data_IF_744603042296
#
_entry.id   IF_744603042296
#
_cell.length_a   1.000
_cell.length_b   1.000
_cell.length_c   1.000
_cell.angle_alpha   90.00
_cell.angle_beta   90.00
_cell.angle_gamma   90.00
#
_symmetry.space_group_name_H-M   'P 1'
#
loop_
_entity.id
_entity.type
_entity.pdbx_description
1 polymer ?
#
# COMPACT_ATOMS: atom_id res chain seq x y z
N UNK A 1 -13.13 80.54 68.61
CA UNK A 1 -13.30 79.14 68.51
C UNK A 1 -12.41 78.49 67.88
N UNK A 2 -12.16 77.70 68.54
CA UNK A 2 -11.26 76.36 67.52
C UNK A 2 -12.15 75.23 67.18
N UNK A 3 -12.55 75.18 65.96
CA UNK A 3 -13.17 73.47 65.51
C UNK A 3 -12.56 72.28 65.54
N UNK A 4 -13.01 71.34 66.51
CA UNK A 4 -12.13 70.09 66.71
C UNK A 4 -11.92 69.00 65.20
N UNK A 5 -11.43 68.42 65.26
CA UNK A 5 -10.90 67.57 63.32
C UNK A 5 -11.96 66.48 63.53
N UNK A 6 -12.54 66.36 62.60
CA UNK A 6 -13.36 65.35 62.33
C UNK A 6 -12.88 63.74 62.94
N UNK A 7 -13.72 62.96 63.59
CA UNK A 7 -13.66 61.80 64.09
C UNK A 7 -13.09 60.80 62.51
N UNK A 8 -11.93 60.06 62.61
CA UNK A 8 -11.49 58.82 61.60
C UNK A 8 -12.70 57.48 61.45
N UNK A 9 -12.87 57.42 60.33
CA UNK A 9 -13.53 56.03 59.91
C UNK A 9 -13.08 54.83 61.36
N UNK A 10 -14.18 53.75 61.69
CA UNK A 10 -14.05 52.37 62.64
C UNK A 10 -12.70 51.52 61.68
N UNK A 11 -12.21 50.83 62.24
CA UNK A 11 -11.54 49.72 62.03
C UNK A 11 -12.20 48.93 61.76
N UNK A 12 -11.61 48.16 60.41
CA UNK A 12 -12.58 46.96 59.61
C UNK A 12 -12.35 45.91 60.07
N UNK A 13 -13.55 44.85 60.00
CA UNK A 13 -12.90 43.78 60.65
C UNK A 13 -12.77 42.92 60.09
N UNK A 14 -11.93 41.89 60.73
CA UNK A 14 -10.92 40.87 59.83
C UNK A 14 -11.80 39.83 59.21
N UNK A 15 -11.29 39.94 57.65
CA UNK A 15 -11.53 39.20 56.49
C UNK A 15 -11.91 37.26 57.07
N UNK A 16 -12.72 36.87 56.61
CA UNK A 16 -12.75 35.38 57.10
C UNK A 16 -11.28 34.51 56.34
N UNK A 17 -10.37 33.79 57.14
CA UNK A 17 -9.42 33.61 56.56
C UNK A 17 -9.14 32.46 55.76
N UNK A 18 -8.26 32.83 54.12
CA UNK A 18 -8.29 31.84 53.39
C UNK A 18 -7.79 30.25 53.61
N UNK A 19 -8.48 29.36 53.53
CA UNK A 19 -7.94 27.68 53.74
C UNK A 19 -6.98 27.34 52.86
N UNK A 20 -6.45 26.81 53.93
CA UNK A 20 -4.85 26.44 53.49
C UNK A 20 -5.00 25.76 52.09
N UNK A 21 -3.84 26.14 51.09
CA UNK A 21 -3.69 25.49 49.84
C UNK A 21 -3.38 23.82 50.11
N UNK A 22 -4.88 23.46 49.45
CA UNK A 22 -4.50 21.75 49.45
C UNK A 22 -3.55 21.25 48.34
N UNK A 23 -2.98 20.45 49.15
CA UNK A 23 -1.85 19.95 47.81
C UNK A 23 -2.44 19.10 46.98
N UNK A 24 -1.86 19.55 45.79
CA UNK A 24 -2.35 19.12 44.35
C UNK A 24 -1.24 17.45 44.69
N UNK A 25 -1.47 16.21 45.14
CA UNK A 25 -0.68 15.16 44.65
C UNK A 25 -0.50 15.68 43.57
N UNK A 26 0.92 14.93 42.90
CA UNK A 26 1.04 14.66 41.55
C UNK A 26 0.47 14.24 40.94
N UNK A 27 0.03 14.01 39.70
CA UNK A 27 -1.32 13.64 39.25
C UNK A 27 0.59 12.81 38.08
N UNK A 28 0.81 10.99 38.88
CA UNK A 28 1.41 10.32 38.34
C UNK A 28 1.55 9.32 37.37
N UNK A 29 2.33 9.83 36.28
CA UNK A 29 2.90 8.88 35.48
C UNK A 29 1.50 8.48 34.15
N UNK A 30 0.55 9.09 33.71
CA UNK A 30 -0.21 8.92 33.11
C UNK A 30 0.12 9.60 31.30
N UNK A 31 1.29 10.28 31.26
CA UNK A 31 1.87 10.21 29.88
C UNK A 31 2.59 8.57 29.65
N UNK A 32 3.15 8.27 31.10
CA UNK A 32 4.64 7.60 30.72
C UNK A 32 3.58 6.02 30.12
N UNK A 33 2.52 6.14 30.88
CA UNK A 33 1.56 4.70 30.97
C UNK A 33 0.97 4.65 29.47
N UNK A 34 0.14 5.55 28.87
CA UNK A 34 -0.16 6.00 27.62
C UNK A 34 1.19 5.77 26.36
N UNK A 35 2.52 6.29 26.96
CA UNK A 35 3.48 5.69 26.16
C UNK A 35 3.83 4.54 25.93
N UNK A 36 3.55 3.94 27.30
CA UNK A 36 3.68 2.51 27.20
C UNK A 36 2.92 1.66 26.54
N UNK A 37 1.60 1.93 26.50
CA UNK A 37 0.34 1.02 25.96
C UNK A 37 0.74 1.19 24.39
N UNK A 38 0.74 2.59 24.06
CA UNK A 38 1.35 2.50 22.45
C UNK A 38 2.41 2.14 22.06
N UNK A 39 3.84 2.03 22.74
CA UNK A 39 4.66 1.27 22.54
C UNK A 39 4.24 -0.37 22.21
N UNK A 40 3.90 -1.06 23.19
CA UNK A 40 3.23 -2.02 23.50
C UNK A 40 2.42 -2.80 21.66
N UNK A 41 1.52 -1.23 21.72
CA UNK A 41 0.53 -1.96 20.71
C UNK A 41 1.69 -1.65 19.48
N UNK A 42 2.17 -0.80 19.39
CA UNK A 42 3.17 -0.88 18.23
C UNK A 42 4.08 -2.29 18.07
N UNK A 43 4.70 -2.55 18.84
CA UNK A 43 5.52 -4.03 19.38
C UNK A 43 4.09 -5.44 18.94
N UNK A 44 3.04 -5.30 19.16
CA UNK A 44 1.78 -6.37 18.78
C UNK A 44 2.05 -6.26 17.53
N UNK A 45 1.24 -4.89 16.73
CA UNK A 45 1.05 -4.97 15.04
C UNK A 45 2.60 -5.61 14.83
N UNK A 46 3.52 -5.02 14.68
CA UNK A 46 5.33 -5.12 14.18
C UNK A 46 5.18 -6.48 14.35
N UNK A 47 4.97 -7.07 15.78
CA UNK A 47 5.83 -8.96 15.89
C UNK A 47 4.50 -9.52 15.06
N UNK A 48 2.97 -9.07 15.61
CA UNK A 48 1.74 -9.99 14.85
C UNK A 48 1.82 -9.91 13.35
N UNK A 49 2.69 -8.99 12.42
CA UNK A 49 2.17 -8.80 11.34
C UNK A 49 3.60 -9.77 10.72
N UNK A 50 4.75 -9.72 10.78
CA UNK A 50 6.20 -10.48 10.98
C UNK A 50 5.22 -12.22 10.80
N UNK A 51 5.14 -12.52 12.14
CA UNK A 51 4.48 -13.56 12.95
C UNK A 51 3.15 -14.27 11.80
N UNK A 52 2.11 -13.23 11.53
CA UNK A 52 1.24 -13.77 11.01
C UNK A 52 1.67 -14.18 9.29
N UNK A 53 2.52 -13.32 8.46
CA UNK A 53 2.97 -13.09 7.68
C UNK A 53 3.75 -14.67 6.81
N UNK A 54 4.79 -15.11 8.49
CA UNK A 54 5.59 -16.35 8.60
C UNK A 54 4.81 -17.34 8.55
N UNK A 55 3.37 -17.26 8.81
CA UNK A 55 2.43 -18.85 9.16
C UNK A 55 1.67 -19.00 8.42
N UNK A 56 1.39 -17.77 7.56
CA UNK A 56 0.80 -17.70 6.06
C UNK A 56 1.36 -18.11 4.59
N UNK A 57 2.76 -18.19 4.69
CA UNK A 57 3.97 -18.33 3.94
C UNK A 57 3.50 -19.43 3.20
N UNK A 58 3.36 -21.15 4.04
CA UNK A 58 3.26 -21.94 3.88
C UNK A 58 1.93 -22.29 2.80
N UNK A 59 1.14 -22.00 3.13
CA UNK A 59 -0.65 -21.55 2.60
C UNK A 59 -0.79 -20.65 1.85
N UNK A 60 0.37 -19.75 0.89
CA UNK A 60 -0.03 -19.50 -0.16
C UNK A 60 -0.65 -19.78 -1.48
N UNK A 61 -1.32 -19.84 -2.40
CA UNK A 61 -1.96 -20.35 -3.12
C UNK A 61 -1.04 -20.58 -4.60
N UNK A 62 0.66 -19.49 -4.43
CA UNK A 62 1.65 -20.38 -5.32
C UNK A 62 3.20 -20.50 -4.54
N UNK A 63 2.98 -21.05 -3.13
CA UNK A 63 3.88 -21.64 -2.48
C UNK A 63 4.59 -23.02 -2.93
N UNK A 64 6.00 -22.75 -2.97
CA UNK A 64 6.85 -24.13 -3.49
C UNK A 64 6.63 -23.60 -5.22
N UNK A 65 6.05 -23.21 -6.10
CA UNK A 65 6.02 -22.94 -7.51
C UNK A 65 7.28 -21.73 -7.99
N UNK A 66 7.80 -22.31 -8.76
CA UNK A 66 8.80 -22.00 -9.64
C UNK A 66 8.41 -20.33 -9.74
N UNK A 67 9.78 -19.60 -9.79
CA UNK A 67 9.85 -18.40 -9.56
C UNK A 67 10.45 -17.37 -10.88
N UNK A 68 9.67 -16.27 -10.98
CA UNK A 68 11.23 -15.08 -12.13
C UNK A 68 11.45 -14.28 -11.04
N UNK A 69 12.91 -13.88 -11.31
CA UNK A 69 13.70 -13.47 -10.29
C UNK A 69 14.23 -12.38 -11.56
N UNK A 70 13.72 -10.70 -11.40
CA UNK A 70 14.31 -10.15 -12.00
C UNK A 70 15.21 -9.22 -11.49
N UNK A 71 16.12 -8.90 -11.83
CA UNK A 71 17.02 -8.42 -11.21
C UNK A 71 17.60 -6.31 -11.65
N UNK A 72 16.74 -6.35 -12.96
CA UNK A 72 16.84 -5.10 -13.38
C UNK A 72 15.65 -4.75 -12.92
N UNK A 73 13.94 -5.25 -12.26
CA UNK A 73 13.47 -4.59 -11.66
C UNK A 73 13.37 -4.38 -10.25
N UNK A 74 14.49 -5.46 -9.57
CA UNK A 74 14.48 -5.90 -7.83
C UNK A 74 13.19 -6.64 -7.38
N UNK A 75 12.73 -7.00 -8.40
CA UNK A 75 11.30 -8.14 -8.00
C UNK A 75 11.14 -9.73 -8.29
N UNK A 76 10.43 -10.19 -7.74
CA UNK A 76 10.64 -11.30 -7.77
C UNK A 76 8.98 -12.15 -7.55
N UNK A 77 8.42 -12.86 -8.23
CA UNK A 77 6.91 -13.21 -8.59
C UNK A 77 7.06 -14.74 -9.12
N UNK A 78 5.66 -15.38 -8.54
CA UNK A 78 5.81 -16.58 -9.25
C UNK A 78 4.95 -16.94 -10.13
N UNK A 79 5.32 -17.88 -10.62
CA UNK A 79 4.99 -18.77 -12.13
C UNK A 79 3.60 -19.95 -11.82
N UNK A 80 2.73 -19.51 -12.17
CA UNK A 80 1.33 -20.68 -11.89
C UNK A 80 1.62 -21.28 -13.01
N UNK A 81 0.65 -22.79 -12.73
CA UNK A 81 1.07 -23.93 -13.64
C UNK A 81 0.33 -23.48 -15.16
N UNK A 82 0.45 -24.35 -15.77
CA UNK A 82 0.16 -23.76 -17.11
C UNK A 82 0.61 -22.57 -17.47
N UNK A 83 0.98 -21.63 -16.59
CA UNK A 83 2.22 -20.04 -17.71
C UNK A 83 4.20 -20.74 -17.98
N UNK A 84 4.01 -19.71 -19.05
CA UNK A 84 5.34 -19.60 -19.51
C UNK A 84 5.98 -18.60 -19.17
N UNK A 85 7.46 -18.43 -18.76
CA UNK A 85 8.46 -17.46 -18.50
C UNK A 85 8.78 -16.87 -20.08
N UNK A 86 8.57 -15.87 -20.96
CA UNK A 86 9.70 -15.05 -21.56
C UNK A 86 10.61 -14.45 -21.55
N UNK A 87 11.73 -14.70 -21.93
CA UNK A 87 12.78 -13.65 -22.27
C UNK A 87 12.76 -12.91 -22.63
N UNK A 88 13.81 -11.61 -22.28
CA UNK A 88 13.80 -10.03 -22.59
C UNK A 88 13.80 -9.98 -24.36
N UNK A 89 14.01 -10.74 -24.65
CA UNK A 89 14.13 -10.61 -26.63
C UNK A 89 13.05 -10.43 -27.32
N UNK A 90 11.69 -10.60 -26.49
CA UNK A 90 10.12 -10.64 -27.52
C UNK A 90 9.64 -9.79 -26.44
N UNK A 91 10.40 -8.87 -26.02
CA UNK A 91 9.51 -7.68 -24.94
C UNK A 91 9.49 -6.09 -25.96
N UNK A 92 8.56 -5.32 -25.84
CA UNK A 92 8.63 -4.05 -26.41
C UNK A 92 9.44 -3.71 -24.98
N UNK A 93 10.21 -2.69 -24.80
CA UNK A 93 11.79 -1.87 -23.81
C UNK A 93 10.72 -1.57 -22.73
N UNK A 94 9.83 -1.20 -22.88
CA UNK A 94 9.28 -0.74 -21.17
C UNK A 94 9.06 -1.71 -20.04
N UNK A 95 8.93 -3.39 -20.48
CA UNK A 95 9.02 -4.06 -19.49
C UNK A 95 10.30 -5.13 -19.52
N UNK A 96 10.82 -5.96 -18.39
CA UNK A 96 11.92 -6.55 -18.27
C UNK A 96 11.91 -7.95 -18.52
N UNK A 97 10.78 -8.61 -17.57
CA UNK A 97 10.50 -9.54 -17.69
C UNK A 97 8.85 -10.16 -17.91
N UNK A 98 8.51 -11.34 -17.97
CA UNK A 98 6.63 -11.66 -18.86
C UNK A 98 6.75 -13.17 -18.04
N UNK A 99 5.50 -13.23 -17.87
CA UNK A 99 4.71 -14.20 -17.93
C UNK A 99 3.22 -14.32 -18.33
N UNK A 100 2.77 -15.72 -19.10
CA UNK A 100 1.94 -15.41 -19.70
C UNK A 100 1.01 -17.17 -19.99
N UNK A 101 -0.19 -17.00 -19.81
CA UNK A 101 -0.91 -18.49 -19.84
C UNK A 101 -0.14 -19.18 -21.29
N UNK A 102 0.23 -20.39 -21.42
CA UNK A 102 0.26 -21.17 -22.71
C UNK A 102 -0.92 -21.40 -23.89
N UNK A 103 -1.42 -20.81 -23.15
CA UNK A 103 -2.86 -20.94 -24.53
C UNK A 103 -3.21 -19.41 -25.08
N UNK A 104 -2.50 -18.10 -24.64
CA UNK A 104 -2.16 -16.99 -24.81
C UNK A 104 -2.54 -17.00 -25.87
N UNK A 105 -3.62 -16.23 -26.84
CA UNK A 105 -3.49 -15.57 -28.15
C UNK A 105 -3.69 -14.23 -27.99
N UNK A 106 -3.60 -13.08 -29.17
CA UNK A 106 -4.44 -11.68 -29.27
C UNK A 106 -5.57 -11.56 -28.36
N UNK A 107 -6.69 -11.99 -28.09
CA UNK A 107 -7.86 -12.01 -27.91
C UNK A 107 -8.17 -12.49 -26.29
N UNK A 108 -7.37 -13.97 -26.04
CA UNK A 108 -7.84 -14.54 -24.93
C UNK A 108 -6.06 -14.91 -23.99
N UNK A 109 -6.36 -15.33 -22.56
CA UNK A 109 -5.04 -15.10 -21.72
C UNK A 109 -5.18 -14.23 -21.07
N UNK A 110 -3.95 -14.53 -20.07
CA UNK A 110 -3.34 -13.63 -18.68
C UNK A 110 -2.00 -13.75 -19.08
N UNK A 111 -1.83 -12.24 -19.11
CA UNK A 111 -0.14 -12.14 -18.82
C UNK A 111 -0.15 -11.10 -17.54
N UNK A 112 1.47 -11.34 -16.73
CA UNK A 112 2.23 -10.38 -15.93
C UNK A 112 3.23 -10.12 -16.13
N UNK A 113 3.02 -8.74 -16.18
CA UNK A 113 4.51 -7.86 -17.01
C UNK A 113 5.49 -7.48 -15.74
N UNK A 114 6.71 -7.45 -15.80
CA UNK A 114 7.67 -6.25 -14.77
C UNK A 114 8.57 -5.22 -15.79
N UNK A 115 8.53 -4.49 -14.99
CA UNK A 115 9.12 -2.88 -15.63
C UNK A 115 9.70 -1.95 -14.07
N UNK A 116 10.55 -1.04 -14.90
CA UNK A 116 11.16 -0.04 -14.24
C UNK A 116 10.07 0.97 -14.22
N UNK A 117 10.00 1.95 -13.63
CA UNK A 117 9.42 3.21 -12.93
C UNK A 117 10.36 4.43 -12.90
N UNK A 118 11.77 4.39 -13.08
CA UNK A 118 12.62 5.02 -12.78
C UNK A 118 12.35 5.78 -10.90
N UNK A 119 12.80 6.92 -10.87
CA UNK A 119 12.36 7.11 -9.27
C UNK A 119 10.80 7.77 -9.10
N UNK A 120 10.41 7.69 -8.32
CA UNK A 120 8.83 7.73 -7.58
C UNK A 120 9.25 8.07 -6.19
N UNK A 121 8.86 8.97 -5.83
CA UNK A 121 8.44 9.52 -4.40
C UNK A 121 7.39 8.94 -3.52
N UNK A 122 7.36 8.09 -2.41
CA UNK A 122 5.83 7.71 -1.79
C UNK A 122 4.93 8.17 -2.07
N UNK A 123 5.71 10.07 -1.77
CA UNK A 123 3.72 10.58 -1.70
C UNK A 123 3.58 10.32 -3.13
N UNK A 124 4.43 9.97 -4.27
CA UNK A 124 3.75 10.22 -5.81
C UNK A 124 3.15 9.06 -6.05
N UNK A 125 3.77 7.44 -5.33
CA UNK A 125 3.27 6.70 -5.47
C UNK A 125 1.67 6.22 -5.88
N UNK A 126 0.65 7.23 -5.40
CA UNK A 126 -0.76 6.86 -5.92
C UNK A 126 -1.32 7.20 -7.43
N UNK A 127 -0.66 8.42 -7.39
CA UNK A 127 -0.98 9.36 -8.44
C UNK A 127 -0.28 8.45 -9.83
N UNK A 128 0.77 7.95 -9.50
CA UNK A 128 1.78 7.66 -10.62
C UNK A 128 1.54 6.51 -11.17
N UNK A 129 0.62 5.39 -10.23
CA UNK A 129 0.10 3.99 -10.31
C UNK A 129 -1.38 4.34 -11.27
N UNK A 130 -2.03 5.69 -10.33
CA UNK A 130 -3.47 5.73 -11.27
C UNK A 130 -2.91 6.04 -12.92
N UNK A 131 -1.82 6.92 -13.26
CA UNK A 131 -1.55 7.09 -14.23
C UNK A 131 -0.96 6.07 -15.35
N UNK A 132 -0.64 5.35 -14.09
CA UNK A 132 0.60 4.07 -15.63
C UNK A 132 -0.74 3.51 -15.44
N UNK A 133 -2.17 2.60 -14.79
CA UNK A 133 -2.69 2.13 -14.92
C UNK A 133 -4.13 2.33 -15.58
N UNK A 134 -4.72 3.46 -16.00
CA UNK A 134 -4.79 3.93 -17.02
C UNK A 134 -3.89 4.27 -18.77
N UNK A 135 -2.80 4.77 -18.93
CA UNK A 135 -2.09 4.54 -19.79
C UNK A 135 -2.18 2.94 -20.26
N UNK A 136 -2.04 2.19 -19.36
CA UNK A 136 -1.48 0.60 -19.89
C UNK A 136 -3.14 -0.12 -20.22
N UNK A 137 -4.11 0.54 -19.73
CA UNK A 137 -5.59 0.20 -20.15
C UNK A 137 -6.03 0.20 -21.42
N UNK A 138 -5.16 1.83 -22.05
CA UNK A 138 -5.39 2.13 -23.14
C UNK A 138 -4.64 1.86 -24.41
N UNK A 139 -3.30 1.46 -23.59
CA UNK A 139 -2.23 0.66 -24.56
C UNK A 139 -2.88 -0.46 -25.39
N UNK A 140 -3.30 -1.67 -24.14
CA UNK A 140 -4.00 -2.68 -24.32
C UNK A 140 -5.39 -2.71 -25.18
N UNK A 141 -6.07 -1.53 -24.99
CA UNK A 141 -7.43 -1.94 -25.30
C UNK A 141 -7.69 -0.23 -26.03
N UNK A 142 -6.99 -0.04 -27.02
CA UNK A 142 -7.05 1.22 -27.83
C UNK A 142 -8.14 1.87 -28.30
N UNK A 143 -9.39 0.69 -28.84
CA UNK A 143 -10.87 0.81 -29.34
C UNK A 143 -11.86 0.40 -28.06
N UNK A 144 -11.28 0.70 -26.47
CA UNK A 144 -11.68 -0.04 -25.51
C UNK A 144 -12.39 1.13 -24.41
N UNK A 145 -12.67 1.17 -23.59
CA UNK A 145 -13.03 1.66 -22.35
C UNK A 145 -12.18 0.97 -20.83
N UNK A 146 -11.76 1.66 -19.74
CA UNK A 146 -11.43 1.08 -18.77
C UNK A 146 -11.72 2.13 -17.45
N UNK A 147 -12.48 1.35 -16.67
CA UNK A 147 -13.17 2.23 -15.11
C UNK A 147 -12.11 1.49 -13.89
N UNK A 148 -11.65 2.38 -13.36
CA UNK A 148 -11.04 2.09 -11.85
C UNK A 148 -12.19 1.62 -10.79
N UNK A 149 -11.71 0.12 -10.74
CA UNK A 149 -12.35 -0.24 -9.70
C UNK A 149 -11.73 -0.39 -8.22
N UNK A 150 -10.82 -0.47 -8.04
CA UNK A 150 -9.66 -0.08 -6.59
C UNK A 150 -8.43 0.55 -6.96
N UNK A 151 -8.19 1.83 -5.70
CA UNK A 151 -7.09 1.79 -5.28
C UNK A 151 -6.57 2.14 -4.21
N UNK A 152 -5.68 1.75 -3.40
CA UNK A 152 -5.28 1.51 -2.20
C UNK A 152 -3.46 1.48 -2.42
N UNK A 153 -3.11 2.37 -0.81
CA UNK A 153 -1.71 2.00 -0.96
C UNK A 153 -1.81 0.14 -0.16
N UNK A 154 -0.72 0.02 -0.52
CA UNK A 154 -0.44 -1.38 -0.13
C UNK A 154 1.26 -1.39 0.15
N UNK A 155 1.75 -2.78 1.07
CA UNK A 155 3.35 -3.16 1.01
C UNK A 155 3.52 -4.28 0.04
N UNK A 156 4.94 -4.69 -0.48
CA UNK A 156 5.51 -5.96 -0.53
C UNK A 156 6.81 -6.01 -0.42
N UNK A 157 6.77 -6.66 0.22
CA UNK A 157 8.17 -7.42 1.33
C UNK A 157 8.48 -6.16 2.21
N UNK A 158 7.61 -5.26 2.69
CA UNK A 158 7.32 -4.28 3.93
C UNK A 158 7.65 -2.92 2.79
N UNK A 159 8.40 -3.37 1.62
CA UNK A 159 8.76 -1.38 0.42
C UNK A 159 7.32 -1.05 0.44
N UNK A 160 6.92 0.41 0.45
CA UNK A 160 5.68 1.00 -0.05
C UNK A 160 5.45 1.10 -1.34
N UNK A 161 4.02 0.09 -1.64
CA UNK A 161 3.54 0.49 -3.04
C UNK A 161 2.41 0.81 -2.92
N UNK A 162 1.73 0.77 -4.36
CA UNK A 162 0.17 1.14 -4.44
C UNK A 162 -0.23 0.47 -5.44
N UNK A 163 -1.27 0.31 -4.97
CA UNK A 163 -2.20 -1.26 -6.08
C UNK A 163 -3.34 -0.57 -6.54
N UNK A 164 -3.43 -0.16 -7.86
CA UNK A 164 -4.68 0.35 -8.62
C UNK A 164 -5.27 -1.18 -9.66
N UNK A 165 -6.49 -1.10 -9.50
CA UNK A 165 -7.31 -2.16 -10.68
C UNK A 165 -8.65 -1.19 -11.27
N UNK A 166 -8.58 -1.69 -12.81
CA UNK A 166 -9.30 -1.25 -13.47
C UNK A 166 -10.35 -2.56 -13.90
N UNK A 167 -11.58 -2.17 -14.53
CA UNK A 167 -11.69 -3.07 -15.03
C UNK A 167 -11.67 -2.19 -16.44
N UNK A 168 -11.57 -3.07 -17.51
CA UNK A 168 -11.45 -2.87 -18.79
C UNK A 168 -12.16 -3.58 -20.04
N UNK A 169 -12.45 -2.90 -20.91
CA UNK A 169 -13.70 -3.66 -22.09
C UNK A 169 -12.82 -3.18 -23.49
N UNK A 170 -12.86 -4.12 -24.15
CA UNK A 170 -11.93 -4.39 -25.38
C UNK A 170 -12.76 -3.62 -26.59
N UNK A 171 -13.55 -3.37 -26.41
CA UNK A 171 -14.67 -2.18 -27.59
C UNK A 171 -15.28 -3.26 -28.58
N UNK A 172 -15.30 -4.25 -28.35
CA UNK A 172 -16.03 -6.04 -28.89
C UNK A 172 -16.78 -6.56 -27.62
N UNK A 173 -17.16 -6.01 -26.62
CA UNK A 173 -18.10 -6.94 -25.75
C UNK A 173 -17.18 -7.56 -24.61
N UNK A 174 -16.40 -7.60 -24.85
CA UNK A 174 -15.56 -8.72 -23.86
C UNK A 174 -14.90 -7.38 -22.65
N UNK A 175 -14.87 -7.76 -21.53
CA UNK A 175 -14.54 -7.46 -20.51
C UNK A 175 -13.30 -8.39 -19.63
N UNK A 176 -12.14 -7.13 -19.73
CA UNK A 176 -11.53 -7.53 -18.91
C UNK A 176 -10.65 -7.36 -17.78
N UNK A 177 -9.89 -7.28 -17.33
CA UNK A 177 -8.83 -6.78 -15.78
C UNK A 177 -7.70 -6.59 -15.79
N UNK A 178 -7.41 -5.47 -14.85
CA UNK A 178 -6.19 -5.17 -15.18
C UNK A 178 -5.67 -4.56 -13.91
N UNK A 179 -4.74 -5.01 -13.63
CA UNK A 179 -3.86 -4.95 -11.85
C UNK A 179 -2.47 -4.60 -12.12
N UNK A 180 -2.55 -3.33 -11.65
CA UNK A 180 -1.32 -2.90 -11.43
C UNK A 180 -0.73 -2.68 -10.39
N UNK A 181 0.80 -3.04 -10.13
CA UNK A 181 1.23 -2.42 -8.44
C UNK A 181 2.32 -1.71 -8.78
N UNK A 182 2.52 -0.33 -8.39
CA UNK A 182 3.62 0.36 -8.48
C UNK A 182 4.22 0.12 -7.11
N UNK A 183 5.54 -0.49 -6.94
CA UNK A 183 6.22 -0.74 -5.41
C UNK A 183 7.94 0.26 -5.61
N UNK A 184 7.75 0.93 -4.62
CA UNK A 184 9.35 1.71 -4.10
C UNK A 184 10.20 0.17 -3.72
N UNK A 185 11.48 0.35 -5.07
CA UNK A 185 12.59 -0.56 -4.44
C UNK A 185 13.90 0.08 -3.95
N UNK A 186 14.73 -0.76 -3.04
CA UNK A 186 15.75 -0.05 -2.74
C UNK A 186 16.28 0.79 -4.02
N UNK A 187 17.38 1.41 -3.21
CA UNK A 187 17.83 2.97 -4.00
C UNK A 187 17.02 3.91 -4.46
N UNK A 188 15.94 3.85 -3.69
CA UNK A 188 15.35 5.22 -4.18
C UNK A 188 14.54 5.06 -6.07
N UNK A 189 14.96 3.92 -6.30
CA UNK A 189 14.12 3.59 -7.59
C UNK A 189 12.47 2.77 -7.27
N UNK A 190 11.58 2.82 -8.27
CA UNK A 190 10.35 2.35 -8.50
C UNK A 190 10.12 1.04 -9.53
N UNK A 191 9.93 0.13 -9.11
CA UNK A 191 9.43 -0.72 -10.68
C UNK A 191 7.76 -1.04 -10.20
N UNK A 192 7.11 -1.98 -11.22
CA UNK A 192 6.04 -2.30 -11.05
C UNK A 192 5.56 -3.95 -11.71
N UNK A 193 4.42 -3.78 -11.14
CA UNK A 193 3.92 -5.44 -11.88
C UNK A 193 2.55 -5.21 -12.56
N UNK A 194 2.47 -5.37 -13.67
CA UNK A 194 1.04 -5.25 -14.21
C UNK A 194 0.71 -6.93 -14.53
N UNK A 195 -0.38 -6.84 -14.08
CA UNK A 195 -1.13 -8.22 -14.82
C UNK A 195 -2.64 -8.00 -15.01
N UNK A 196 -2.65 -8.53 -16.19
CA UNK A 196 -3.91 -8.46 -16.98
C UNK A 196 -4.50 -9.94 -17.84
N UNK A 197 -5.91 -9.85 -17.02
CA UNK A 197 -6.94 -10.84 -17.79
C UNK A 197 -7.73 -10.48 -18.99
N UNK A 198 -7.28 -10.53 -20.00
CA UNK A 198 -8.49 -10.47 -21.87
C UNK A 198 -9.88 -10.55 -21.56
N UNK A 199 -9.46 -12.18 -20.96
CA UNK A 199 -11.47 -12.74 -20.49
C UNK A 199 -11.38 -12.55 -19.00
N UNK A 200 -12.07 -11.77 -18.19
CA UNK A 200 -12.46 -11.91 -17.07
C UNK A 200 -12.63 -12.65 -16.06
N UNK A 201 -13.06 -13.67 -16.68
CA UNK A 201 -13.51 -14.88 -15.88
C UNK A 201 -13.10 -14.27 -14.20
N UNK A 202 -13.53 -15.36 -12.99
CA UNK A 202 -13.43 -15.14 -12.20
C UNK A 202 -12.40 -15.68 -11.69
N UNK A 203 -11.95 -17.00 -12.62
CA UNK A 203 -10.72 -17.52 -12.14
C UNK A 203 -9.29 -17.04 -12.69
N UNK A 204 -9.53 -16.48 -14.16
CA UNK A 204 -8.40 -15.79 -14.81
C UNK A 204 -7.66 -14.43 -13.82
N UNK A 205 -9.35 -13.62 -12.93
CA UNK A 205 -8.74 -12.72 -12.55
C UNK A 205 -7.72 -12.93 -10.73
N UNK A 206 -8.37 -13.85 -10.64
CA UNK A 206 -7.86 -14.66 -9.51
C UNK A 206 -6.64 -14.84 -9.28
N UNK A 207 -6.18 -15.54 -10.24
CA UNK A 207 -4.36 -16.52 -10.53
C UNK A 207 -3.88 -15.05 -11.01
N UNK A 208 -4.25 -14.21 -11.89
CA UNK A 208 -3.77 -12.55 -12.07
C UNK A 208 -3.15 -12.08 -10.50
N UNK A 209 -4.50 -12.05 -10.25
CA UNK A 209 -3.98 -11.01 -8.43
C UNK A 209 -3.15 -11.69 -7.52
N UNK A 210 -3.51 -13.17 -7.72
CA UNK A 210 -2.28 -13.86 -6.64
C UNK A 210 -0.86 -14.01 -7.31
N UNK A 211 -0.90 -14.26 -8.63
CA UNK A 211 0.77 -13.60 -8.72
C UNK A 211 0.87 -12.32 -8.70
N UNK A 212 0.61 -11.33 -8.73
CA UNK A 212 0.94 -9.95 -8.22
C UNK A 212 1.02 -9.79 -6.58
N UNK A 213 0.24 -10.69 -5.64
CA UNK A 213 0.13 -10.72 -4.08
C UNK A 213 1.48 -11.91 -3.77
N UNK A 214 1.89 -12.57 -5.26
CA UNK A 214 3.25 -13.70 -4.82
C UNK A 214 4.69 -12.82 -4.77
N UNK A 215 4.39 -11.19 -5.22
CA UNK A 215 5.44 -10.43 -5.39
C UNK A 215 6.25 -10.20 -3.89
N UNK A 216 7.65 -10.51 -4.40
CA UNK A 216 8.72 -9.71 -3.30
C UNK A 216 9.79 -9.01 -4.15
N UNK A 217 9.78 -8.06 -3.23
CA UNK A 217 11.72 -7.65 -3.12
C UNK A 217 12.56 -8.34 -2.94
N UNK A 218 13.44 -8.08 -3.78
CA UNK A 218 14.79 -8.48 -3.38
C UNK A 218 15.77 -7.64 -2.89
#
# INVERSE_FOLDING_TARGET
>A
MITPPPAGPPPYPPGPGYPPPVAVAPSGNRRAVVAGIIAAVILVLAGGGAAAWWLTRDDAPLAGRPRVVDNATGLSYAIPEGWKHKEQGSLINAFNSMINTEDADDTNGSVVLAGRAGTVPESELQRTAERAARSNAAFFHPDGSSTREESRPTRVSGHPAHTVVMKTNDGHGHTGHLRLTLISVPDGRSSFLLGIAQSAGPNERRIVDTVLESAAVK
#
